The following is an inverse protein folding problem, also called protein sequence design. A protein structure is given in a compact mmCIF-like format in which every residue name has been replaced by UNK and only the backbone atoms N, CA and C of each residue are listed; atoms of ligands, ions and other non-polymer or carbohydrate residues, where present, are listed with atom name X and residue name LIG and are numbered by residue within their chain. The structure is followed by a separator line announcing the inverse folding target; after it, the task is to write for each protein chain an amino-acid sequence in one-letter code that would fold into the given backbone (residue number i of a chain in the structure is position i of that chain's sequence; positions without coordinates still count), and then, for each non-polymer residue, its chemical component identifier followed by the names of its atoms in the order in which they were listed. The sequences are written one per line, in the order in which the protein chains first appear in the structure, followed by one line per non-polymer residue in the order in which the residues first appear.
data_IF_328643242241
#
_entry.id   IF_328643242241
#
_cell.length_a   1.000
_cell.length_b   1.000
_cell.length_c   1.000
_cell.angle_alpha   90.00
_cell.angle_beta   90.00
_cell.angle_gamma   90.00
#
_symmetry.space_group_name_H-M   'P 1'
#
loop_
_entity.id
_entity.type
_entity.pdbx_description
1 polymer ?
#
# COMPACT_ATOMS: atom_id res chain seq x y z
N UNK A 1 -13.71 -13.42 -33.90
CA UNK A 1 -13.29 -13.71 -32.50
C UNK A 1 -14.81 -13.11 -31.87
N UNK A 2 -15.02 -13.63 -30.85
CA UNK A 2 -16.66 -13.48 -30.00
C UNK A 2 -16.84 -11.65 -29.94
N UNK A 3 -18.10 -11.41 -30.24
CA UNK A 3 -19.01 -9.91 -30.38
C UNK A 3 -18.79 -9.10 -28.94
N UNK A 4 -17.91 -9.58 -28.15
CA UNK A 4 -17.81 -8.60 -27.12
C UNK A 4 -17.00 -7.62 -27.70
N UNK A 5 -17.05 -6.37 -26.59
CA UNK A 5 -15.75 -5.35 -26.68
C UNK A 5 -15.00 -5.72 -25.78
N UNK A 6 -14.01 -5.61 -25.80
CA UNK A 6 -12.46 -6.10 -25.13
C UNK A 6 -12.33 -5.47 -24.03
N UNK A 7 -13.24 -4.53 -23.29
CA UNK A 7 -13.45 -4.35 -21.86
C UNK A 7 -14.50 -4.66 -20.94
N UNK A 8 -15.36 -5.47 -21.97
CA UNK A 8 -15.93 -6.66 -21.12
C UNK A 8 -15.54 -7.64 -20.84
N UNK A 9 -14.45 -8.26 -21.69
CA UNK A 9 -13.80 -9.63 -21.49
C UNK A 9 -12.52 -9.18 -20.29
N UNK A 10 -12.14 -7.75 -20.30
CA UNK A 10 -11.24 -7.45 -19.22
C UNK A 10 -12.33 -7.51 -17.92
N UNK A 11 -13.34 -7.16 -17.51
CA UNK A 11 -14.38 -6.91 -16.60
C UNK A 11 -14.14 -8.30 -15.76
N UNK A 12 -14.79 -9.52 -17.24
CA UNK A 12 -15.13 -10.32 -16.72
C UNK A 12 -13.59 -11.31 -16.23
N UNK A 13 -12.50 -11.52 -17.03
CA UNK A 13 -11.53 -11.99 -16.15
C UNK A 13 -10.98 -11.47 -14.99
N UNK A 14 -11.09 -9.97 -14.55
CA UNK A 14 -10.90 -9.41 -13.23
C UNK A 14 -12.25 -9.57 -12.39
N UNK A 15 -13.07 -9.86 -12.67
CA UNK A 15 -14.30 -9.62 -11.79
C UNK A 15 -14.56 -10.87 -11.41
N UNK A 16 -14.40 -12.04 -12.12
CA UNK A 16 -14.49 -13.24 -11.65
C UNK A 16 -13.58 -13.93 -10.49
N UNK A 17 -12.23 -13.79 -10.36
CA UNK A 17 -11.20 -14.21 -9.15
C UNK A 17 -11.78 -13.17 -7.95
N UNK A 18 -12.37 -12.06 -8.11
CA UNK A 18 -12.81 -11.00 -7.50
C UNK A 18 -13.40 -11.76 -6.80
N UNK A 19 -14.75 -12.06 -7.29
CA UNK A 19 -16.03 -13.16 -6.51
C UNK A 19 -15.95 -13.88 -5.92
N UNK A 20 -14.69 -14.60 -6.60
CA UNK A 20 -14.44 -16.00 -5.97
C UNK A 20 -13.58 -16.08 -4.49
N UNK A 21 -12.78 -14.78 -4.66
CA UNK A 21 -12.26 -14.38 -3.24
C UNK A 21 -13.02 -14.05 -2.31
N UNK A 22 -14.38 -12.83 -2.68
CA UNK A 22 -15.31 -12.83 -2.20
C UNK A 22 -15.87 -13.65 -0.99
N UNK A 23 -16.32 -14.97 -1.76
CA UNK A 23 -16.99 -16.18 -1.46
C UNK A 23 -15.93 -17.03 -0.23
N UNK A 24 -14.61 -16.60 -1.00
CA UNK A 24 -13.30 -17.56 0.25
C UNK A 24 -13.46 -16.54 1.38
N UNK A 25 -13.28 -15.55 1.44
CA UNK A 25 -13.61 -14.59 2.95
C UNK A 25 -14.75 -14.89 3.56
N UNK A 26 -15.55 -14.80 3.05
CA UNK A 26 -16.94 -14.58 3.64
C UNK A 26 -17.05 -15.72 4.30
N UNK A 27 -16.37 -17.26 3.84
CA UNK A 27 -16.63 -18.21 4.77
C UNK A 27 -15.55 -18.54 5.55
N UNK A 28 -13.94 -17.99 5.16
CA UNK A 28 -13.20 -18.55 6.15
C UNK A 28 -12.67 -17.97 6.77
N UNK A 29 -12.89 -16.15 6.69
CA UNK A 29 -12.55 -15.35 7.32
C UNK A 29 -13.48 -15.07 9.23
N UNK A 30 -12.45 -15.63 10.30
CA UNK A 30 -13.05 -15.71 11.50
C UNK A 30 -13.46 -14.18 12.06
N UNK A 31 -14.85 -13.85 12.81
CA UNK A 31 -15.27 -13.07 13.65
C UNK A 31 -14.16 -12.43 14.72
N UNK A 32 -13.36 -13.59 15.38
CA UNK A 32 -12.78 -13.52 16.22
C UNK A 32 -11.58 -13.77 16.21
N UNK A 33 -10.31 -14.10 17.22
CA UNK A 33 -9.20 -15.12 16.96
C UNK A 33 -9.22 -16.34 17.43
N UNK A 34 -10.50 -16.61 18.02
CA UNK A 34 -10.71 -18.05 18.95
C UNK A 34 -11.34 -18.84 17.61
N UNK A 35 -12.03 -18.17 17.02
CA UNK A 35 -12.78 -19.04 15.25
C UNK A 35 -11.79 -19.24 14.58
N UNK A 36 -11.18 -18.59 14.36
CA UNK A 36 -9.95 -18.95 13.91
C UNK A 36 -8.69 -20.19 13.83
N UNK A 37 -9.71 -21.15 13.02
CA UNK A 37 -8.75 -22.40 12.64
C UNK A 37 -7.50 -22.64 12.65
N UNK A 38 -7.01 -21.42 12.06
CA UNK A 38 -5.19 -21.90 11.37
C UNK A 38 -4.74 -21.04 12.12
N UNK A 39 -4.98 -20.56 13.76
CA UNK A 39 -4.05 -20.22 14.57
C UNK A 39 -4.25 -21.03 15.58
N UNK A 40 -2.76 -21.65 16.83
CA UNK A 40 -2.91 -22.30 17.78
C UNK A 40 -3.02 -21.57 19.35
N UNK A 41 -3.84 -22.41 19.72
CA UNK A 41 -4.22 -21.83 21.33
C UNK A 41 -3.53 -21.53 21.13
N UNK A 42 -1.91 -20.88 21.66
CA UNK A 42 -1.12 -20.06 22.64
C UNK A 42 -1.02 -18.86 21.75
N UNK A 43 -1.33 -18.71 20.32
CA UNK A 43 -1.45 -17.59 19.49
C UNK A 43 -2.67 -16.84 19.71
N UNK A 44 -3.75 -18.14 19.79
CA UNK A 44 -5.32 -17.23 20.27
C UNK A 44 -5.11 -16.20 21.58
N UNK A 45 -4.18 -17.08 22.74
CA UNK A 45 -4.04 -16.46 23.90
C UNK A 45 -3.24 -15.32 23.84
N UNK A 46 -1.80 -15.38 23.49
CA UNK A 46 -1.24 -14.20 22.95
C UNK A 46 -2.18 -12.61 22.38
N UNK A 47 -2.72 -12.99 21.27
CA UNK A 47 -3.93 -11.92 20.63
C UNK A 47 -5.12 -11.08 21.73
N UNK A 48 -5.54 -12.44 22.51
CA UNK A 48 -6.51 -12.07 23.19
C UNK A 48 -5.94 -11.02 24.72
N UNK A 49 -4.82 -11.22 25.25
CA UNK A 49 -4.06 -10.65 26.12
C UNK A 49 -3.79 -9.38 25.71
N UNK A 50 -2.96 -9.04 23.97
CA UNK A 50 -2.88 -7.84 23.91
C UNK A 50 -4.32 -6.99 23.56
N UNK A 51 -5.50 -7.64 23.27
CA UNK A 51 -6.43 -6.56 23.06
C UNK A 51 -7.39 -6.35 24.25
N UNK A 52 -7.06 -7.38 25.36
CA UNK A 52 -7.47 -6.90 26.80
C UNK A 52 -6.71 -5.71 27.52
N UNK A 53 -5.07 -5.51 27.08
CA UNK A 53 -4.45 -4.77 27.46
C UNK A 53 -4.66 -3.14 26.62
N UNK A 54 -5.14 -3.35 25.29
CA UNK A 54 -5.56 -2.12 24.99
C UNK A 54 -6.60 -1.63 25.22
N UNK A 55 -7.69 -2.56 25.13
CA UNK A 55 -9.19 -2.18 25.94
C UNK A 55 -9.02 -1.56 27.32
N UNK A 56 -7.85 -2.24 28.22
CA UNK A 56 -7.66 -1.34 29.44
C UNK A 56 -7.23 0.16 29.36
N UNK A 57 -5.97 0.35 28.73
CA UNK A 57 -5.36 1.20 28.15
C UNK A 57 -6.73 2.62 27.48
N UNK A 58 -7.39 1.84 26.77
CA UNK A 58 -8.73 3.16 26.00
C UNK A 58 -9.42 3.13 27.23
N UNK A 59 -10.09 2.50 28.48
CA UNK A 59 -10.74 2.74 29.21
C UNK A 59 -10.42 3.62 29.84
N UNK A 60 -9.14 4.04 30.40
CA UNK A 60 -8.77 5.34 31.16
C UNK A 60 -8.73 6.52 30.46
N UNK A 61 -8.93 6.71 29.09
CA UNK A 61 -8.99 8.29 28.31
C UNK A 61 -10.43 7.91 28.08
N UNK A 62 -11.12 9.33 28.73
CA UNK A 62 -12.31 9.61 28.49
C UNK A 62 -12.77 9.69 27.15
N UNK A 63 -13.67 9.30 26.56
CA UNK A 63 -13.98 8.65 25.13
C UNK A 63 -14.47 10.45 24.69
N UNK A 64 -13.83 11.73 24.96
CA UNK A 64 -14.03 13.02 24.37
C UNK A 64 -13.33 13.15 22.81
N UNK A 65 -13.57 12.05 21.50
CA UNK A 65 -12.72 12.09 20.81
C UNK A 65 -13.45 13.20 19.77
N UNK A 66 -13.43 14.61 20.26
CA UNK A 66 -13.60 16.08 19.59
C UNK A 66 -12.96 16.12 18.13
N UNK A 67 -13.19 16.02 17.38
CA UNK A 67 -12.52 16.30 15.71
C UNK A 67 -12.09 17.36 16.05
N UNK A 68 -12.32 18.51 17.10
CA UNK A 68 -11.48 19.58 16.87
C UNK A 68 -10.56 19.70 17.95
N UNK A 69 -10.07 18.70 18.77
CA UNK A 69 -9.27 18.12 19.78
C UNK A 69 -8.07 17.83 18.70
N UNK A 70 -8.37 16.66 17.87
CA UNK A 70 -7.98 16.37 17.24
C UNK A 70 -7.24 16.93 16.15
N UNK A 71 -8.03 17.90 15.22
CA UNK A 71 -7.45 18.65 14.26
C UNK A 71 -6.53 19.83 14.87
N UNK A 72 -6.52 19.98 15.98
CA UNK A 72 -5.58 21.36 16.37
C UNK A 72 -4.17 20.75 16.78
N UNK A 73 -4.20 18.94 17.10
CA UNK A 73 -2.86 18.40 17.94
C UNK A 73 -2.05 18.81 16.34
N UNK A 74 -0.82 19.27 16.57
CA UNK A 74 0.92 19.20 16.10
C UNK A 74 0.77 17.82 15.12
N UNK A 75 0.90 16.76 15.82
CA UNK A 75 1.08 15.19 15.81
C UNK A 75 0.38 14.79 14.44
N UNK A 76 -1.13 15.01 14.51
CA UNK A 76 -2.06 14.45 13.98
C UNK A 76 -2.14 15.31 12.47
N UNK A 77 -1.92 16.32 12.20
CA UNK A 77 -1.62 17.34 11.32
C UNK A 77 -0.34 16.79 10.51
N UNK A 78 0.80 16.82 10.95
CA UNK A 78 1.75 16.35 10.62
C UNK A 78 1.53 14.34 9.52
N UNK A 79 1.22 13.95 10.76
CA UNK A 79 0.47 12.74 10.33
C UNK A 79 -0.49 12.49 8.99
N UNK A 80 -1.61 14.22 8.92
CA UNK A 80 -2.30 13.87 7.78
C UNK A 80 -1.69 14.50 6.35
N UNK A 81 -0.66 15.31 6.85
CA UNK A 81 0.37 15.87 5.57
C UNK A 81 1.32 15.14 4.90
N UNK A 82 2.00 13.89 5.86
CA UNK A 82 2.51 13.16 5.29
C UNK A 82 2.18 12.06 4.50
N UNK A 83 0.92 11.47 5.40
CA UNK A 83 -0.30 10.95 4.33
C UNK A 83 -0.50 11.34 3.33
N UNK A 84 -1.11 12.51 2.87
CA UNK A 84 -1.48 13.22 2.21
C UNK A 84 -0.04 13.32 0.57
N UNK A 85 0.80 13.54 1.14
CA UNK A 85 1.94 13.76 0.31
C UNK A 85 1.83 12.20 -0.23
N UNK A 86 2.59 11.54 0.41
CA UNK A 86 2.47 9.62 0.30
C UNK A 86 1.60 9.36 -0.84
N UNK A 87 0.36 9.74 -0.72
CA UNK A 87 -0.98 9.43 -1.79
C UNK A 87 -0.53 9.81 -2.68
N UNK A 88 -0.19 11.41 -2.57
CA UNK A 88 0.29 12.47 -3.72
C UNK A 88 0.97 11.85 -4.57
N UNK A 89 1.87 11.11 -3.93
CA UNK A 89 2.89 10.23 -5.07
C UNK A 89 2.32 9.37 -5.37
N UNK A 90 1.59 8.22 -4.93
CA UNK A 90 1.48 7.12 -5.95
C UNK A 90 0.05 7.82 -6.32
N UNK A 91 -0.77 8.25 -6.61
CA UNK A 91 -1.80 8.89 -7.38
C UNK A 91 -1.20 9.56 -8.58
N UNK A 92 -0.16 10.43 -8.24
CA UNK A 92 0.70 11.07 -9.27
C UNK A 92 1.22 9.78 -10.18
N UNK A 93 1.90 8.97 -9.36
CA UNK A 93 2.42 7.86 -10.37
C UNK A 93 0.80 7.08 -11.16
N UNK A 94 0.23 6.80 -10.53
CA UNK A 94 -0.57 5.76 -11.27
C UNK A 94 -1.26 6.62 -12.44
N UNK A 95 -2.05 7.92 -12.27
CA UNK A 95 -2.22 8.67 -13.31
C UNK A 95 -1.30 9.08 -14.58
N UNK A 96 0.22 9.76 -14.12
CA UNK A 96 0.73 9.97 -15.13
C UNK A 96 1.79 9.07 -15.52
N UNK A 97 1.85 7.19 -15.35
CA UNK A 97 2.77 6.82 -15.24
C UNK A 97 2.71 6.09 -16.94
N UNK A 98 1.03 5.64 -17.20
CA UNK A 98 0.83 5.37 -18.34
C UNK A 98 0.99 6.68 -19.92
N UNK A 99 0.94 8.07 -19.13
CA UNK A 99 0.65 8.49 -20.37
C UNK A 99 2.26 9.26 -20.59
N UNK A 100 2.87 9.21 -19.60
CA UNK A 100 4.54 9.33 -19.55
C UNK A 100 5.10 8.21 -20.80
N UNK A 101 4.32 6.86 -20.36
CA UNK A 101 5.45 5.75 -21.19
C UNK A 101 5.01 5.66 -22.48
N UNK A 102 3.43 6.25 -22.72
CA UNK A 102 3.09 6.53 -24.05
C UNK A 102 3.53 7.67 -24.79
N UNK A 103 4.51 8.32 -24.09
CA UNK A 103 5.21 9.51 -24.92
C UNK A 103 6.74 8.84 -25.62
N UNK A 104 6.77 7.76 -25.02
CA UNK A 104 8.13 7.71 -25.48
C UNK A 104 8.30 7.03 -26.94
N UNK A 105 7.26 6.51 -27.20
CA UNK A 105 7.43 6.54 -28.75
C UNK A 105 5.76 5.38 -29.46
N UNK A 106 5.79 5.02 -30.58
CA UNK A 106 4.47 4.21 -31.13
C UNK A 106 4.72 3.08 -29.91
N UNK A 107 4.21 3.14 -28.70
CA UNK A 107 3.89 1.56 -28.45
C UNK A 107 2.53 1.80 -28.42
N UNK A 108 2.04 0.03 -28.26
CA UNK A 108 0.56 -0.47 -28.20
C UNK A 108 0.15 -0.76 -26.73
N UNK A 109 -0.81 -0.20 -26.62
CA UNK A 109 -1.63 -0.14 -25.49
C UNK A 109 -1.34 -1.60 -24.54
N UNK A 110 -0.80 -2.59 -25.25
CA UNK A 110 -0.31 -3.67 -24.32
C UNK A 110 0.54 -3.17 -23.84
N UNK A 111 1.63 -3.13 -24.56
CA UNK A 111 3.72 -2.84 -23.97
C UNK A 111 3.35 -1.47 -23.37
N UNK A 112 2.42 -0.30 -23.33
CA UNK A 112 2.27 0.78 -22.49
C UNK A 112 1.82 0.03 -21.02
N UNK A 113 0.77 -0.92 -21.20
CA UNK A 113 0.34 -1.66 -19.91
C UNK A 113 1.38 -2.44 -19.43
N UNK A 114 2.11 -3.29 -19.61
CA UNK A 114 3.06 -3.79 -19.50
C UNK A 114 4.43 -3.10 -18.65
N UNK A 115 4.68 -2.37 -18.90
CA UNK A 115 6.02 -1.60 -18.63
C UNK A 115 5.49 -0.47 -17.79
N UNK A 116 3.79 -0.05 -17.34
CA UNK A 116 3.25 0.57 -16.53
C UNK A 116 3.57 -0.86 -15.23
N UNK A 117 3.08 -1.81 -15.79
CA UNK A 117 3.06 -3.70 -14.37
C UNK A 117 4.36 -3.39 -14.06
N UNK A 118 5.35 -2.47 -14.02
CA UNK A 118 7.17 -2.65 -13.64
C UNK A 118 7.10 -1.96 -12.27
N UNK A 119 7.07 -0.75 -12.12
CA UNK A 119 7.03 -0.21 -10.91
C UNK A 119 6.00 -0.92 -9.79
N UNK A 120 4.69 -1.31 -10.39
CA UNK A 120 3.98 -1.47 -9.44
C UNK A 120 4.34 -3.41 -8.83
N UNK A 121 5.02 -3.81 -9.62
CA UNK A 121 5.67 -5.48 -9.05
C UNK A 121 6.87 -4.67 -8.36
N UNK A 122 7.60 -3.85 -8.76
CA UNK A 122 8.89 -3.60 -7.26
C UNK A 122 7.56 -2.85 -6.01
N UNK A 123 6.74 -2.21 -6.47
CA UNK A 123 6.26 -1.70 -5.19
C UNK A 123 5.81 -3.21 -4.32
N UNK A 124 4.66 -3.86 -4.65
CA UNK A 124 4.39 -5.29 -4.17
C UNK A 124 5.32 -6.27 -3.46
N UNK A 125 6.84 -6.02 -4.53
CA UNK A 125 7.99 -6.64 -3.55
C UNK A 125 8.70 -5.97 -2.78
N UNK A 126 8.58 -4.53 -2.51
CA UNK A 126 9.01 -3.75 -1.24
C UNK A 126 7.62 -4.01 -0.23
N UNK A 127 6.05 -4.08 -0.19
CA UNK A 127 5.66 -4.07 0.89
C UNK A 127 5.94 -5.88 1.10
N UNK A 128 5.74 -6.77 0.57
CA UNK A 128 6.72 -8.24 1.32
C UNK A 128 8.24 -8.05 1.92
N UNK A 129 9.12 -7.34 1.28
CA UNK A 129 10.47 -7.67 1.96
C UNK A 129 10.87 -6.19 2.84
N UNK A 130 10.04 -5.60 2.86
CA UNK A 130 10.61 -4.48 4.15
C UNK A 130 10.32 -4.79 5.19
N UNK A 131 8.78 -5.08 5.66
CA UNK A 131 8.18 -4.99 6.97
C UNK A 131 9.19 -6.33 7.66
N UNK A 132 9.72 -7.45 7.37
CA UNK A 132 10.76 -8.09 7.63
C UNK A 132 11.87 -7.29 8.41
N UNK A 133 12.20 -6.75 8.23
CA UNK A 133 13.16 -5.28 8.75
C UNK A 133 12.84 -4.28 9.61
N UNK A 134 11.57 -4.24 9.60
CA UNK A 134 11.28 -3.11 10.69
C UNK A 134 11.16 -3.61 11.84
N UNK A 135 11.93 -4.36 12.94
CA UNK A 135 12.00 -5.09 13.82
C UNK A 135 11.86 -4.54 14.74
N UNK A 136 11.95 -3.28 15.36
CA UNK A 136 11.87 -1.96 16.48
C UNK A 136 11.13 -1.06 15.98
N UNK A 137 10.58 -0.19 17.04
CA UNK A 137 10.55 1.11 16.88
C UNK A 137 11.92 2.36 15.93
N UNK A 138 13.09 2.48 16.84
CA UNK A 138 14.13 2.93 16.30
C UNK A 138 14.25 2.84 14.57
N UNK A 139 14.42 1.51 14.37
CA UNK A 139 14.48 0.84 13.12
C UNK A 139 13.44 1.52 11.80
N UNK A 140 12.32 1.21 12.34
CA UNK A 140 10.89 1.37 11.94
C UNK A 140 10.65 3.22 11.81
N UNK A 141 11.15 3.58 12.82
CA UNK A 141 11.60 5.34 12.10
C UNK A 141 12.43 5.65 10.86
N UNK A 142 13.34 4.91 11.55
CA UNK A 142 14.39 5.03 10.26
C UNK A 142 14.07 4.91 8.90
N UNK A 143 13.57 3.58 8.72
CA UNK A 143 13.51 2.99 7.33
C UNK A 143 11.96 4.41 7.01
N UNK A 144 11.23 4.65 7.78
CA UNK A 144 10.43 5.75 7.09
C UNK A 144 10.95 6.63 6.41
N UNK A 145 11.74 6.90 7.33
CA UNK A 145 12.78 8.66 6.58
C UNK A 145 13.21 8.54 5.59
N UNK A 146 14.42 7.22 5.65
CA UNK A 146 15.35 7.07 4.54
C UNK A 146 13.96 6.36 3.09
N UNK A 147 12.97 5.79 3.37
CA UNK A 147 11.86 5.41 2.33
C UNK A 147 11.44 6.73 1.75
N UNK A 148 10.80 7.54 2.25
CA UNK A 148 10.33 8.92 2.16
C UNK A 148 11.46 9.46 1.25
N UNK A 149 12.96 9.69 1.36
CA UNK A 149 14.19 10.34 0.60
C UNK A 149 14.31 8.90 -0.28
N UNK A 150 14.13 7.71 -1.00
CA UNK A 150 14.03 7.37 -1.90
C UNK A 150 12.89 7.32 -3.08
N UNK A 151 11.65 7.23 -2.42
CA UNK A 151 10.72 7.72 -2.79
C UNK A 151 10.58 8.93 -3.55
N UNK A 152 10.99 9.97 -3.36
CA UNK A 152 11.70 11.64 -3.49
C UNK A 152 12.39 11.65 -4.59
N UNK A 153 13.33 10.82 -4.28
CA UNK A 153 14.75 10.89 -5.49
C UNK A 153 14.68 9.91 -6.62
N UNK A 154 13.92 8.55 -6.39
CA UNK A 154 13.13 7.82 -7.35
C UNK A 154 12.34 8.44 -8.35
N UNK A 155 11.36 9.22 -8.05
CA UNK A 155 10.22 10.22 -8.67
C UNK A 155 11.58 11.14 -9.29
N UNK A 156 11.60 11.91 -8.61
CA UNK A 156 12.72 12.69 -9.58
C UNK A 156 13.63 12.42 -10.47
N UNK A 157 14.31 10.98 -10.35
CA UNK A 157 15.20 10.75 -11.47
C UNK A 157 13.98 9.68 -12.51
N UNK A 158 12.70 9.27 -12.10
CA UNK A 158 12.08 8.97 -13.16
C UNK A 158 11.37 10.46 -13.85
N UNK A 159 11.22 11.14 -13.18
CA UNK A 159 10.52 12.07 -14.29
C UNK A 159 11.86 13.19 -14.61
N UNK A 160 12.90 12.89 -15.06
CA UNK A 160 13.93 13.63 -15.32
C UNK A 160 14.72 12.80 -16.73
N UNK A 161 14.97 11.56 -16.07
CA UNK A 161 15.52 11.02 -16.81
C UNK A 161 15.54 10.18 -18.45
N UNK A 162 16.06 9.41 -19.26
CA UNK A 162 15.57 8.69 -20.20
C UNK A 162 14.85 7.76 -20.16
N UNK A 163 14.36 7.06 -21.37
CA UNK A 163 13.22 5.87 -20.78
C UNK A 163 13.61 4.75 -19.93
N UNK A 164 14.80 4.23 -20.07
CA UNK A 164 15.41 3.29 -19.48
C UNK A 164 15.74 3.51 -17.67
N UNK A 165 16.23 4.79 -17.46
CA UNK A 165 16.52 5.23 -16.59
C UNK A 165 15.12 5.61 -15.64
N UNK A 166 14.37 6.04 -16.27
CA UNK A 166 12.99 6.98 -15.59
C UNK A 166 12.31 5.83 -14.93
N UNK A 167 12.06 4.25 -15.69
CA UNK A 167 11.48 3.18 -15.07
C UNK A 167 12.17 2.94 -14.68
N UNK A 168 13.55 2.73 -14.09
CA UNK A 168 14.27 2.29 -12.67
C UNK A 168 13.94 3.10 -11.63
N UNK A 169 13.61 4.90 -11.73
CA UNK A 169 13.51 5.56 -10.89
C UNK A 169 12.17 5.71 -10.26
N UNK A 170 11.45 5.23 -11.19
CA UNK A 170 9.12 4.93 -10.46
C UNK A 170 9.93 3.65 -9.83
N UNK A 171 10.33 2.68 -10.58
CA UNK A 171 10.06 1.36 -9.82
C UNK A 171 11.20 1.28 -8.31
N UNK A 172 11.73 2.11 -7.73
CA UNK A 172 12.37 2.65 -6.89
C UNK A 172 11.79 3.18 -6.32
N UNK A 173 10.97 4.53 -6.66
CA UNK A 173 9.84 5.48 -5.56
C UNK A 173 8.79 4.03 -5.28
N UNK A 174 8.52 3.54 -6.25
CA UNK A 174 7.22 2.39 -5.87
C UNK A 174 7.59 1.44 -4.95
N UNK A 175 8.75 0.63 -4.93
CA UNK A 175 9.10 -0.27 -4.27
C UNK A 175 8.70 -0.07 -2.49
N UNK A 176 9.17 1.71 -2.35
CA UNK A 176 9.03 2.36 -0.95
C UNK A 176 7.34 2.30 -0.38
N UNK A 177 6.49 2.29 -1.46
CA UNK A 177 4.90 2.67 -1.53
C UNK A 177 4.22 1.98 -0.60
N UNK A 178 4.41 0.53 -0.47
CA UNK A 178 3.25 -0.44 0.33
C UNK A 178 3.88 -0.25 1.88
N UNK A 179 5.73 -0.35 1.68
CA UNK A 179 6.29 -0.70 2.48
C UNK A 179 5.89 0.64 3.82
N UNK A 180 5.89 1.85 3.45
CA UNK A 180 5.80 2.79 4.35
C UNK A 180 4.23 3.10 4.91
N UNK A 181 2.94 2.13 4.02
CA UNK A 181 1.61 2.22 4.35
C UNK A 181 2.01 1.07 5.70
N UNK A 182 2.40 -0.10 5.50
CA UNK A 182 2.45 -1.31 6.42
C UNK A 182 3.34 -1.02 7.80
N UNK A 183 4.18 0.23 7.90
CA UNK A 183 4.71 0.57 9.27
C UNK A 183 3.76 1.50 10.05
N UNK A 184 2.35 2.22 9.34
CA UNK A 184 1.64 2.70 9.82
C UNK A 184 0.85 2.10 10.37
N UNK A 185 0.34 1.01 10.24
CA UNK A 185 -0.74 0.26 10.78
C UNK A 185 -0.48 -0.72 12.35
#
# INVERSE_FOLDING_TARGET
MSGWHGWQWMFFIEGLPAIALAFVVWRRLPDKPADARWLDSDDVQAINAVLAKEAEETRHTPSRFSLKTALSTRVFLLLVLIYFTHQFSVYGLSYFLPGIIGSWGQLTPLQIGLLTAIPWIAAAAGGILLPRFARTEQRSRSMLMAGYLVMATGMAIGAIAGHGVALLGFSLAAFMFFAMQSIHL
#
